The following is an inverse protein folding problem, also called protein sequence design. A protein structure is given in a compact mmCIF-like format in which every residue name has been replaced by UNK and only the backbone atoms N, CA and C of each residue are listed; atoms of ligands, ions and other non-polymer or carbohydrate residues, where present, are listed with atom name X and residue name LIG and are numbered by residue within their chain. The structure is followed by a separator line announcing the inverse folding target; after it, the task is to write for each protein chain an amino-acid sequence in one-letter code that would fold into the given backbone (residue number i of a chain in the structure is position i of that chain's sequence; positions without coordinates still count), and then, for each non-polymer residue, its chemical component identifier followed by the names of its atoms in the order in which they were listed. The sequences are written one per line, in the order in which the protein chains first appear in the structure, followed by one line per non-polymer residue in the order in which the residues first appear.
data_IF_349292599124
#
_entry.id   IF_349292599124
#
_cell.length_a   1.000
_cell.length_b   1.000
_cell.length_c   1.000
_cell.angle_alpha   90.00
_cell.angle_beta   90.00
_cell.angle_gamma   90.00
#
_symmetry.space_group_name_H-M   'P 1'
#
loop_
_entity.id
_entity.type
_entity.pdbx_description
1 polymer ?
#
# COMPACT_ATOMS: atom_id res chain seq x y z
N UNK A 1 2.53 49.01 -28.05
CA UNK A 1 1.55 47.88 -27.37
C UNK A 1 1.63 46.46 -27.90
N UNK A 2 1.24 46.34 -29.05
CA UNK A 2 1.10 45.12 -29.46
C UNK A 2 2.19 44.08 -29.55
N UNK A 3 3.48 44.67 -29.62
CA UNK A 3 4.68 43.52 -29.41
C UNK A 3 4.89 42.65 -28.19
N UNK A 4 4.38 43.68 -26.79
CA UNK A 4 4.62 42.95 -25.62
C UNK A 4 3.30 42.00 -25.20
N UNK A 5 2.24 42.33 -25.63
CA UNK A 5 1.23 41.61 -25.92
C UNK A 5 1.58 39.94 -26.16
N UNK A 6 2.11 40.16 -27.82
CA UNK A 6 2.88 38.93 -28.13
C UNK A 6 3.54 38.22 -27.70
N UNK A 7 4.71 38.97 -26.62
CA UNK A 7 5.48 38.01 -25.76
C UNK A 7 4.64 37.18 -24.52
N UNK A 8 3.70 37.90 -24.11
CA UNK A 8 2.80 37.21 -23.38
C UNK A 8 1.86 36.20 -23.81
N UNK A 9 1.46 35.88 -24.98
CA UNK A 9 0.59 34.83 -25.84
C UNK A 9 1.79 33.48 -25.93
N UNK A 10 2.87 33.98 -26.21
CA UNK A 10 4.24 33.41 -26.30
C UNK A 10 4.38 32.40 -25.22
N UNK A 11 4.60 33.22 -23.51
CA UNK A 11 4.67 32.60 -22.14
C UNK A 11 3.68 31.42 -21.81
N UNK A 12 2.41 31.38 -22.41
CA UNK A 12 1.37 31.09 -22.20
C UNK A 12 1.31 29.97 -22.55
N UNK A 13 1.82 29.32 -24.28
CA UNK A 13 1.65 28.45 -24.66
C UNK A 13 3.16 27.11 -24.08
N UNK A 14 4.17 27.82 -24.04
CA UNK A 14 4.98 27.12 -22.92
C UNK A 14 4.43 26.78 -21.69
N UNK A 15 4.37 26.93 -20.82
CA UNK A 15 3.67 26.69 -19.98
C UNK A 15 2.93 25.35 -19.69
N UNK A 16 2.37 24.92 -20.98
CA UNK A 16 1.54 23.00 -20.79
C UNK A 16 1.90 22.61 -21.20
N UNK A 17 3.43 22.32 -21.41
CA UNK A 17 4.21 20.74 -21.83
C UNK A 17 4.85 20.03 -21.24
N UNK A 18 4.71 20.38 -19.90
CA UNK A 18 4.89 19.24 -19.06
C UNK A 18 4.50 19.58 -17.50
N UNK A 19 3.21 18.54 -17.34
CA UNK A 19 2.10 18.28 -16.65
C UNK A 19 1.50 16.97 -16.46
N UNK A 20 1.47 16.19 -17.42
CA UNK A 20 1.34 15.29 -17.80
C UNK A 20 2.23 14.29 -17.02
N UNK A 21 2.32 13.66 -16.21
CA UNK A 21 2.97 12.48 -15.62
C UNK A 21 1.94 11.16 -15.49
N UNK A 22 2.36 10.51 -15.98
CA UNK A 22 1.87 9.43 -16.47
C UNK A 22 2.81 8.47 -15.33
N UNK A 23 1.98 8.13 -14.57
CA UNK A 23 2.60 7.36 -13.92
C UNK A 23 3.12 6.37 -14.27
N UNK A 24 3.88 5.89 -15.18
CA UNK A 24 4.10 4.74 -15.64
C UNK A 24 4.47 3.61 -14.58
N UNK A 25 3.42 2.94 -14.28
CA UNK A 25 4.34 1.83 -13.49
C UNK A 25 5.48 0.99 -14.20
N UNK A 26 6.29 0.29 -13.35
CA UNK A 26 7.34 -0.63 -13.27
C UNK A 26 7.08 -1.78 -14.42
N UNK A 27 7.08 -2.15 -15.78
CA UNK A 27 6.83 -2.82 -16.84
C UNK A 27 7.16 -4.21 -16.77
N UNK A 28 7.78 -4.45 -15.75
CA UNK A 28 8.23 -5.65 -14.75
C UNK A 28 7.22 -7.05 -14.14
N UNK A 29 5.77 -6.07 -14.06
CA UNK A 29 4.86 -7.17 -13.21
C UNK A 29 4.05 -7.98 -14.40
N UNK A 30 4.63 -9.04 -14.16
CA UNK A 30 3.81 -10.11 -14.93
C UNK A 30 2.58 -9.71 -14.98
N UNK A 31 1.53 -10.32 -15.84
CA UNK A 31 0.45 -10.22 -16.12
C UNK A 31 -0.12 -11.82 -14.93
N UNK A 32 0.55 -12.53 -14.55
CA UNK A 32 0.36 -13.31 -13.73
C UNK A 32 0.34 -13.25 -11.86
N UNK A 33 1.21 -12.37 -11.59
CA UNK A 33 1.70 -11.26 -10.37
C UNK A 33 0.14 -11.02 -10.34
N UNK A 34 -0.02 -10.00 -11.05
CA UNK A 34 -2.01 -9.06 -11.03
C UNK A 34 -3.15 -9.68 -10.74
N UNK A 35 -2.90 -11.17 -11.23
CA UNK A 35 -3.74 -11.65 -11.13
C UNK A 35 -3.77 -12.98 -10.38
N UNK A 36 -2.44 -12.75 -9.66
CA UNK A 36 -2.55 -13.75 -8.34
C UNK A 36 -3.45 -13.17 -7.02
N UNK A 37 -4.50 -14.66 -6.50
CA UNK A 37 -5.40 -14.57 -5.78
C UNK A 37 -4.77 -13.50 -4.41
N UNK A 38 -5.61 -12.52 -3.51
CA UNK A 38 -5.01 -12.05 -2.61
C UNK A 38 -5.82 -12.71 -1.49
N UNK A 39 -4.53 -13.24 -0.58
CA UNK A 39 -5.58 -13.90 0.78
C UNK A 39 -5.44 -12.99 2.06
N UNK A 40 -6.75 -12.83 2.51
CA UNK A 40 -6.45 -12.03 3.99
C UNK A 40 -7.56 -13.22 5.10
N UNK A 41 -6.07 -13.71 6.40
CA UNK A 41 -6.55 -13.97 6.98
C UNK A 41 -6.90 -13.27 8.10
N UNK A 42 -8.15 -13.28 8.98
CA UNK A 42 -8.95 -12.33 9.52
C UNK A 42 -8.37 -10.80 9.31
N UNK A 43 -8.51 -10.59 8.33
CA UNK A 43 -7.70 -8.58 7.41
C UNK A 43 -6.37 -8.29 8.30
N UNK A 44 -5.31 -9.44 8.10
CA UNK A 44 -4.00 -9.59 7.64
C UNK A 44 -3.52 -10.32 6.43
N UNK A 45 -2.93 -9.60 5.55
CA UNK A 45 -2.69 -9.93 4.09
C UNK A 45 -1.50 -11.19 4.61
N UNK A 46 -1.67 -12.37 3.91
CA UNK A 46 -0.69 -13.28 4.25
C UNK A 46 -0.22 -13.80 3.14
N UNK A 47 1.47 -14.40 3.11
CA UNK A 47 2.06 -15.35 1.59
C UNK A 47 1.37 -16.84 1.91
N UNK A 48 1.54 -17.43 0.63
CA UNK A 48 1.49 -19.13 0.72
C UNK A 48 1.97 -19.83 1.86
N UNK A 49 3.19 -19.62 2.02
CA UNK A 49 3.94 -20.45 2.79
C UNK A 49 3.01 -20.07 4.48
N UNK A 50 2.47 -18.93 4.72
CA UNK A 50 1.59 -18.75 6.69
C UNK A 50 0.44 -19.27 5.98
N UNK A 51 -0.17 -19.19 4.98
CA UNK A 51 -1.57 -19.85 4.60
C UNK A 51 -1.16 -21.65 4.73
N UNK A 52 -0.35 -22.23 4.02
CA UNK A 52 -0.28 -23.67 4.47
C UNK A 52 0.46 -23.87 6.23
N UNK A 53 0.78 -22.83 6.84
CA UNK A 53 0.51 -23.05 7.88
C UNK A 53 -0.55 -23.18 8.99
N UNK A 54 -2.10 -22.90 8.30
CA UNK A 54 -3.25 -22.81 9.07
C UNK A 54 -3.69 -24.41 9.39
N UNK A 55 -4.17 -24.33 10.31
CA UNK A 55 -5.06 -25.65 10.89
C UNK A 55 -5.98 -24.81 10.22
N UNK A 56 -6.78 -26.43 9.49
CA UNK A 56 -8.30 -26.36 8.93
C UNK A 56 -9.26 -26.35 10.04
N UNK A 57 -9.29 -26.90 11.13
CA UNK A 57 -9.81 -26.77 11.94
C UNK A 57 -10.14 -25.48 12.64
N UNK A 58 -9.01 -24.74 12.36
CA UNK A 58 -9.30 -23.10 13.44
C UNK A 58 -10.13 -22.60 12.15
N UNK A 59 -10.37 -23.04 11.17
CA UNK A 59 -11.09 -21.82 9.80
C UNK A 59 -12.38 -22.30 10.54
N UNK A 60 -12.93 -20.67 10.51
CA UNK A 60 -14.66 -20.64 10.73
C UNK A 60 -15.27 -20.57 9.32
N UNK A 61 -14.41 -19.69 8.34
CA UNK A 61 -15.28 -19.67 7.05
C UNK A 61 -14.61 -18.71 6.26
N UNK A 62 -14.58 -19.21 4.75
CA UNK A 62 -13.69 -18.78 3.91
C UNK A 62 -14.75 -17.96 2.55
N UNK A 63 -14.47 -16.56 2.47
CA UNK A 63 -15.26 -16.30 1.36
C UNK A 63 -14.36 -15.40 0.13
N UNK A 64 -15.29 -15.69 -0.81
CA UNK A 64 -14.30 -15.00 -2.16
C UNK A 64 -15.15 -13.69 -2.31
N UNK A 65 -15.09 -12.78 -2.59
CA UNK A 65 -15.03 -10.89 -3.18
C UNK A 65 -14.59 -11.30 -4.13
N UNK A 66 -15.65 -10.82 -5.25
CA UNK A 66 -15.77 -11.59 -6.65
C UNK A 66 -15.00 -9.11 -7.37
N UNK A 67 -15.81 -8.68 -6.84
CA UNK A 67 -15.85 -7.46 -6.91
C UNK A 67 -16.15 -6.27 -5.70
N UNK A 68 -16.09 -5.07 -5.75
CA UNK A 68 -16.60 -4.12 -5.10
C UNK A 68 -15.20 -2.68 -4.41
N UNK A 69 -15.41 -2.05 -3.56
CA UNK A 69 -14.31 -0.88 -3.52
C UNK A 69 -13.10 -1.48 -2.80
N UNK A 70 -13.35 -2.40 -2.16
CA UNK A 70 -12.05 -2.96 -1.72
C UNK A 70 -10.68 -3.22 -2.81
N UNK A 71 -11.43 -3.58 -3.97
CA UNK A 71 -10.67 -3.38 -4.85
C UNK A 71 -9.32 -2.28 -5.06
N UNK A 72 -9.94 -1.36 -4.65
CA UNK A 72 -9.48 0.07 -4.87
C UNK A 72 -7.95 0.19 -4.13
N UNK A 73 -8.16 -0.31 -2.92
CA UNK A 73 -7.29 -0.47 -1.64
C UNK A 73 -5.53 -1.62 -2.09
N UNK A 74 -5.85 -2.42 -3.34
CA UNK A 74 -5.68 -3.28 -3.67
C UNK A 74 -4.51 -3.16 -5.08
N UNK A 75 -5.18 -2.46 -5.93
CA UNK A 75 -4.80 -1.87 -6.88
C UNK A 75 -3.09 -1.70 -6.98
N UNK A 76 -2.42 -2.54 -7.78
CA UNK A 76 -2.81 -2.40 -9.41
C UNK A 76 -3.44 -4.01 -9.25
N UNK A 77 -3.28 -4.77 -8.44
CA UNK A 77 -3.81 -6.50 -8.26
C UNK A 77 -5.59 -6.61 -8.91
N UNK A 78 -5.27 -7.28 -9.52
CA UNK A 78 -6.52 -7.75 -10.33
C UNK A 78 -7.17 -8.95 -9.92
N UNK A 79 -6.21 -9.93 -9.13
CA UNK A 79 -7.02 -11.16 -8.11
C UNK A 79 -7.90 -11.27 -7.61
N UNK A 80 -8.33 -12.55 -7.18
CA UNK A 80 -9.79 -12.27 -6.51
C UNK A 80 -9.44 -12.11 -4.90
N UNK A 81 -10.15 -11.49 -4.30
CA UNK A 81 -10.00 -11.58 -2.61
C UNK A 81 -10.43 -12.50 -1.86
N UNK A 82 -9.61 -13.84 -1.09
CA UNK A 82 -9.84 -14.64 -0.64
C UNK A 82 -10.00 -14.30 1.30
N UNK A 83 -11.03 -14.17 1.45
CA UNK A 83 -11.36 -13.66 3.08
C UNK A 83 -11.35 -14.65 3.73
N UNK A 84 -10.48 -15.63 5.06
CA UNK A 84 -10.29 -16.00 5.71
C UNK A 84 -10.40 -15.86 7.03
N UNK A 85 -11.26 -16.42 7.88
CA UNK A 85 -11.86 -15.94 9.16
C UNK A 85 -11.30 -17.33 10.23
N UNK A 86 -10.73 -17.14 11.07
CA UNK A 86 -10.22 -18.56 12.10
C UNK A 86 -10.60 -17.88 13.31
N UNK A 87 -10.31 -18.95 14.29
CA UNK A 87 -11.06 -18.80 15.91
C UNK A 87 -9.84 -18.23 16.54
N UNK A 88 -8.84 -18.64 15.69
CA UNK A 88 -7.61 -18.12 17.23
C UNK A 88 -7.17 -16.61 16.77
N UNK A 89 -7.38 -16.48 15.75
CA UNK A 89 -6.69 -14.62 15.24
C UNK A 89 -5.22 -14.96 15.19
N UNK A 90 -4.85 -16.02 15.11
CA UNK A 90 -3.05 -15.86 14.76
C UNK A 90 -2.59 -14.40 14.50
N UNK A 91 -2.40 -14.83 13.09
CA UNK A 91 -1.98 -13.69 12.23
C UNK A 91 -2.34 -12.39 12.52
N UNK A 92 -3.18 -11.97 13.38
CA UNK A 92 -3.93 -10.97 13.15
C UNK A 92 -3.22 -9.92 14.77
N UNK A 93 -3.05 -11.11 15.54
CA UNK A 93 -2.51 -10.75 16.88
C UNK A 93 -0.91 -10.42 16.66
N UNK A 94 -0.24 -11.24 16.36
CA UNK A 94 1.22 -11.26 15.59
C UNK A 94 1.47 -9.89 15.13
N UNK A 95 0.40 -9.56 13.78
CA UNK A 95 0.78 -8.58 13.21
C UNK A 95 0.41 -6.87 14.18
N UNK A 96 -0.44 -7.03 15.04
CA UNK A 96 -0.51 -5.98 16.00
C UNK A 96 0.93 -5.63 17.35
N UNK A 97 1.19 -7.11 17.38
CA UNK A 97 2.42 -6.62 18.33
C UNK A 97 3.51 -6.13 17.72
N UNK A 98 4.01 -6.61 16.38
CA UNK A 98 4.80 -6.11 15.57
C UNK A 98 4.31 -4.84 15.14
N UNK A 99 3.29 -3.99 14.76
CA UNK A 99 3.17 -2.71 14.56
C UNK A 99 2.96 -2.19 15.89
N UNK A 100 2.80 -2.33 16.95
CA UNK A 100 3.12 -1.35 18.50
C UNK A 100 4.70 -1.52 18.62
N UNK A 101 5.23 -2.38 18.27
CA UNK A 101 6.53 -2.08 18.43
C UNK A 101 7.03 -1.61 17.14
N UNK A 102 6.85 -1.19 16.07
CA UNK A 102 8.07 0.12 15.09
C UNK A 102 7.55 1.15 15.47
N UNK A 103 5.93 0.93 15.91
CA UNK A 103 5.57 2.56 16.66
C UNK A 103 6.51 3.33 17.64
N UNK A 104 6.82 2.04 18.98
CA UNK A 104 7.81 2.46 19.78
C UNK A 104 9.74 2.74 19.03
N UNK A 105 9.98 1.86 18.54
CA UNK A 105 10.94 2.20 17.35
C UNK A 105 11.21 3.90 17.02
N UNK A 106 9.76 3.68 15.64
CA UNK A 106 9.59 5.66 15.89
C UNK A 106 9.83 7.01 16.62
N UNK A 107 9.13 6.85 17.73
CA UNK A 107 8.75 7.47 18.53
C UNK A 107 10.37 7.99 19.36
N UNK A 108 10.87 6.29 19.86
CA UNK A 108 12.51 6.54 20.19
C UNK A 108 13.70 7.14 19.15
N UNK A 109 13.26 6.78 17.94
CA UNK A 109 13.98 7.62 16.82
C UNK A 109 13.77 9.14 16.98
N UNK A 110 12.34 9.45 16.68
CA UNK A 110 12.18 11.03 16.74
C UNK A 110 12.99 11.65 17.68
N UNK A 111 12.89 11.42 19.54
CA UNK A 111 13.23 11.90 20.48
C UNK A 111 14.81 12.04 20.30
N UNK A 112 15.30 10.91 20.20
CA UNK A 112 17.05 11.07 20.00
C UNK A 112 17.13 11.84 18.91
N UNK A 113 16.61 12.45 17.98
CA UNK A 113 17.12 13.30 16.57
C UNK A 113 16.45 14.93 17.23
N UNK A 114 15.43 14.96 18.05
CA UNK A 114 15.01 16.59 18.85
C UNK A 114 15.94 16.70 19.90
N UNK A 115 16.61 16.06 21.16
CA UNK A 115 17.98 15.96 21.58
C UNK A 115 18.98 16.43 21.15
N UNK A 116 19.22 15.55 19.90
CA UNK A 116 20.63 16.13 19.19
C UNK A 116 20.57 17.39 18.57
N UNK A 117 19.14 17.66 18.26
CA UNK A 117 19.18 19.47 17.68
C UNK A 117 19.02 20.31 18.62
N UNK A 118 18.59 19.96 19.76
CA UNK A 118 18.51 20.86 20.85
C UNK A 118 20.37 21.16 21.38
N UNK A 119 20.96 20.15 21.14
CA UNK A 119 22.78 20.52 21.67
C UNK A 119 23.15 20.97 20.61
N UNK A 120 22.93 21.45 19.55
CA UNK A 120 23.54 21.79 18.39
C UNK A 120 23.09 23.66 18.71
N UNK A 121 23.32 24.59 19.20
CA UNK A 121 22.77 25.55 19.47
C UNK A 121 23.53 26.48 20.63
#
# INVERSE_FOLDING_TARGET
MKKKLLFFVFLLVSLQGKAQQTITWDSDIDSVTLAYPIIFVDGVEIGDEDMAKIDTADVVSINILKDGPIYDLVAPRTGKIVMVKTKSKIFLKQWLLRKQFIDDMYKRKQEKTHQKGIVIR
#
